data_IF_481470582499
#
_entry.id   IF_481470582499
#
_cell.length_a   1.000
_cell.length_b   1.000
_cell.length_c   1.000
_cell.angle_alpha   90.00
_cell.angle_beta   90.00
_cell.angle_gamma   90.00
#
_symmetry.space_group_name_H-M   'P 1'
#
loop_
_entity.id
_entity.type
_entity.pdbx_description
1 polymer ?
#
# COMPACT_ATOMS: atom_id res chain seq x y z
N UNK A 1 -6.53 0.66 -32.73
CA UNK A 1 -5.16 0.00 -32.17
C UNK A 1 -4.52 1.36 -31.61
N UNK A 2 -4.64 2.55 -31.99
CA UNK A 2 -3.04 3.66 -31.52
C UNK A 2 -3.63 4.19 -30.10
N UNK A 3 -5.42 3.73 -29.85
CA UNK A 3 -5.35 3.71 -28.58
C UNK A 3 -5.32 3.13 -27.42
N UNK A 4 -5.26 1.83 -28.28
CA UNK A 4 -4.74 0.40 -27.25
C UNK A 4 -3.48 0.90 -26.42
N UNK A 5 -2.32 1.34 -27.26
CA UNK A 5 -1.04 1.37 -27.30
C UNK A 5 -1.06 2.53 -26.20
N UNK A 6 -2.09 3.61 -26.52
CA UNK A 6 -1.43 5.20 -25.55
C UNK A 6 -2.56 4.34 -24.07
N UNK A 7 -3.35 3.71 -23.98
CA UNK A 7 -3.56 3.08 -22.59
C UNK A 7 -2.93 2.40 -21.99
N UNK A 8 -2.18 1.09 -22.69
CA UNK A 8 -1.03 0.50 -21.83
C UNK A 8 -0.12 1.07 -21.71
N UNK A 9 0.35 1.92 -22.40
CA UNK A 9 1.64 3.03 -22.04
C UNK A 9 1.47 3.58 -20.45
N UNK A 10 -0.09 4.12 -20.79
CA UNK A 10 -0.60 4.54 -19.30
C UNK A 10 -0.56 4.09 -18.04
N UNK A 11 -1.39 2.93 -18.33
CA UNK A 11 -1.43 2.24 -17.24
C UNK A 11 0.05 1.29 -16.70
N UNK A 12 1.13 1.12 -17.64
CA UNK A 12 2.39 0.47 -17.48
C UNK A 12 2.95 0.84 -16.60
N UNK A 13 2.79 2.60 -16.88
CA UNK A 13 3.75 3.64 -16.17
C UNK A 13 3.09 4.43 -15.42
N UNK A 14 1.94 3.97 -14.81
CA UNK A 14 1.44 4.30 -13.57
C UNK A 14 0.74 5.47 -13.70
N UNK A 15 0.88 5.75 -15.08
CA UNK A 15 -0.01 7.71 -15.66
C UNK A 15 1.08 8.25 -15.46
N UNK A 16 2.43 7.76 -16.05
CA UNK A 16 3.40 8.50 -15.82
C UNK A 16 4.31 8.88 -14.89
N UNK A 17 3.72 8.58 -13.95
CA UNK A 17 4.39 8.50 -12.31
C UNK A 17 5.76 7.48 -12.19
N UNK A 18 6.06 5.97 -13.06
CA UNK A 18 6.91 5.46 -13.05
C UNK A 18 8.30 5.71 -13.42
N UNK A 19 8.88 5.12 -13.40
CA UNK A 19 10.49 5.66 -14.69
C UNK A 19 9.79 5.09 -15.75
N UNK A 20 9.90 6.08 -16.32
CA UNK A 20 9.89 6.29 -17.82
C UNK A 20 10.97 7.03 -19.04
N UNK A 21 11.40 6.92 -20.05
CA UNK A 21 12.33 7.11 -21.01
C UNK A 21 12.30 8.17 -21.93
N UNK A 22 13.10 9.15 -22.58
CA UNK A 22 12.38 9.92 -23.80
C UNK A 22 11.76 9.35 -24.93
N UNK A 23 12.48 8.55 -25.08
CA UNK A 23 11.55 6.86 -25.94
C UNK A 23 10.37 7.05 -25.64
N UNK A 24 9.77 7.00 -24.16
CA UNK A 24 7.76 6.87 -24.41
C UNK A 24 7.55 7.86 -24.58
N UNK A 25 7.90 9.02 -24.36
CA UNK A 25 7.38 10.40 -25.04
C UNK A 25 7.53 10.53 -26.28
N UNK A 26 8.35 9.57 -26.84
CA UNK A 26 8.44 10.17 -28.24
C UNK A 26 6.91 9.18 -29.50
N UNK A 27 6.74 7.99 -28.45
CA UNK A 27 5.84 7.08 -29.13
C UNK A 27 4.83 8.23 -28.28
N UNK A 28 4.47 8.15 -27.67
CA UNK A 28 3.07 9.32 -26.89
C UNK A 28 3.13 10.09 -27.78
N UNK A 29 4.23 11.30 -28.11
CA UNK A 29 3.79 12.48 -29.21
C UNK A 29 3.20 11.32 -30.84
N UNK A 30 4.17 10.33 -30.71
CA UNK A 30 3.33 9.80 -32.33
C UNK A 30 1.94 9.21 -32.47
N UNK A 31 1.75 8.59 -31.03
CA UNK A 31 0.59 8.12 -31.01
C UNK A 31 -0.76 9.29 -30.68
N UNK A 32 -0.68 10.18 -30.33
CA UNK A 32 -1.61 11.86 -30.02
C UNK A 32 -1.58 12.23 -31.54
N UNK A 33 -0.47 11.90 -32.17
CA UNK A 33 -0.44 13.23 -33.89
C UNK A 33 -1.11 12.41 -34.76
N UNK A 34 -1.68 11.23 -34.55
CA UNK A 34 -2.79 10.18 -35.20
C UNK A 34 -4.21 10.65 -34.61
N UNK A 35 -4.46 11.71 -34.01
CA UNK A 35 -6.00 12.28 -33.76
C UNK A 35 -6.71 11.37 -32.39
N UNK A 36 -6.33 10.63 -31.43
CA UNK A 36 -6.27 10.06 -30.65
C UNK A 36 -7.13 10.99 -29.48
N UNK A 37 -8.66 9.75 -29.26
CA UNK A 37 -9.35 11.39 -28.31
C UNK A 37 -8.73 11.12 -27.17
N UNK A 38 -7.88 11.30 -26.65
CA UNK A 38 -7.08 11.18 -24.97
C UNK A 38 -7.91 11.16 -24.06
N UNK A 39 -8.62 12.21 -24.21
CA UNK A 39 -9.65 12.86 -22.51
C UNK A 39 -10.57 11.24 -22.68
N UNK A 40 -11.11 11.15 -23.76
CA UNK A 40 -12.45 9.88 -23.65
C UNK A 40 -11.49 8.51 -22.83
N UNK A 41 -9.85 8.61 -23.32
CA UNK A 41 -9.38 7.41 -23.09
C UNK A 41 -8.84 7.56 -21.51
N UNK A 42 -8.53 8.46 -21.18
CA UNK A 42 -8.43 8.71 -19.73
C UNK A 42 -9.36 8.36 -18.62
N UNK A 43 -10.12 8.76 -19.11
CA UNK A 43 -11.81 9.05 -18.62
C UNK A 43 -12.09 7.75 -18.41
N UNK A 44 -12.07 6.09 -19.32
CA UNK A 44 -12.40 4.82 -19.26
C UNK A 44 -10.94 4.50 -18.25
N UNK A 45 -10.20 5.15 -18.25
CA UNK A 45 -8.72 4.21 -17.69
C UNK A 45 -9.11 4.38 -15.71
N UNK A 46 -9.59 5.73 -15.44
CA UNK A 46 -9.51 6.63 -14.58
C UNK A 46 -11.00 6.20 -13.20
N UNK A 47 -11.97 6.08 -14.52
CA UNK A 47 -12.96 5.66 -13.85
C UNK A 47 -13.17 4.77 -13.02
N UNK A 48 -13.89 5.16 -11.52
CA UNK A 48 -13.99 4.22 -10.12
C UNK A 48 -15.22 3.92 -10.27
N UNK A 49 -15.88 3.17 -9.70
CA UNK A 49 -17.12 3.34 -8.75
C UNK A 49 -17.24 4.11 -7.63
N UNK A 50 -18.67 4.38 -7.45
CA UNK A 50 -18.40 5.19 -5.84
C UNK A 50 -18.13 4.35 -4.87
N UNK A 51 -18.60 2.70 -5.28
CA UNK A 51 -18.21 1.95 -3.87
C UNK A 51 -16.84 1.55 -3.95
N UNK A 52 -16.19 1.95 -5.20
CA UNK A 52 -14.35 1.52 -4.91
C UNK A 52 -13.68 3.13 -4.67
N UNK A 53 -14.04 4.05 -4.37
CA UNK A 53 -14.16 5.48 -4.03
C UNK A 53 -14.51 5.38 -2.60
N UNK A 54 -15.47 5.12 -2.10
CA UNK A 54 -15.84 4.88 -0.64
C UNK A 54 -14.92 3.58 0.11
N UNK A 55 -14.86 2.76 -0.86
CA UNK A 55 -14.07 1.89 0.26
C UNK A 55 -12.25 1.56 0.05
N UNK A 56 -11.43 2.70 -0.73
CA UNK A 56 -10.04 3.86 -0.57
C UNK A 56 -10.32 4.60 0.29
N UNK A 57 -11.38 5.58 0.59
CA UNK A 57 -11.51 6.22 1.89
C UNK A 57 -11.72 5.62 3.34
N UNK A 58 -12.50 4.36 3.13
CA UNK A 58 -12.26 3.83 4.83
C UNK A 58 -10.94 3.11 4.95
N UNK A 59 -10.35 2.89 3.78
CA UNK A 59 -8.83 2.01 4.27
C UNK A 59 -7.95 3.04 4.87
N UNK A 60 -8.34 4.27 3.94
CA UNK A 60 -7.11 5.51 4.54
C UNK A 60 -7.63 5.70 5.71
N UNK A 61 -9.01 5.93 6.17
CA UNK A 61 -9.38 6.57 7.51
C UNK A 61 -9.05 5.15 8.54
N UNK A 62 -9.00 4.07 7.89
CA UNK A 62 -8.53 3.29 9.29
C UNK A 62 -7.22 2.82 9.56
N UNK A 63 -6.54 3.34 8.59
CA UNK A 63 -5.13 3.82 8.90
C UNK A 63 -4.14 4.11 10.18
N UNK A 64 -2.85 3.39 10.95
CA UNK A 64 -2.81 3.67 12.08
C UNK A 64 -1.15 3.93 11.58
N UNK A 65 -0.59 4.90 12.22
CA UNK A 65 0.70 5.14 12.19
C UNK A 65 1.66 5.08 13.48
N UNK A 66 2.88 5.05 13.42
CA UNK A 66 3.54 4.70 14.52
C UNK A 66 4.27 6.30 14.50
N UNK A 67 4.86 6.57 15.42
CA UNK A 67 5.47 7.69 15.84
C UNK A 67 6.92 7.86 14.45
N UNK A 68 7.49 6.48 14.24
CA UNK A 68 8.58 6.36 13.58
C UNK A 68 8.55 5.73 11.77
N UNK A 69 7.02 6.78 11.32
CA UNK A 69 6.64 6.16 10.24
C UNK A 69 6.39 4.76 9.77
N UNK A 70 5.95 3.62 10.60
CA UNK A 70 5.34 2.93 9.92
C UNK A 70 3.94 3.05 10.34
N UNK A 71 3.10 2.95 8.75
CA UNK A 71 1.97 3.09 8.40
C UNK A 71 1.60 1.27 8.19
N UNK A 72 0.32 0.85 8.52
CA UNK A 72 -0.97 0.02 8.62
C UNK A 72 -2.09 -0.11 8.45
N UNK A 73 -3.12 -0.99 7.63
CA UNK A 73 -4.29 -1.00 7.73
C UNK A 73 -4.98 -2.56 7.02
N UNK A 74 -5.90 -2.66 8.03
CA UNK A 74 -6.38 -4.16 7.57
C UNK A 74 -7.79 -3.99 7.11
N UNK A 75 -7.31 -4.59 5.73
CA UNK A 75 -8.75 -4.80 5.20
C UNK A 75 -9.23 -6.92 5.22
N UNK A 76 -10.82 -6.42 6.15
CA UNK A 76 -11.30 -7.80 6.18
C UNK A 76 -11.95 -8.09 5.25
N UNK A 77 -12.53 -9.34 5.30
CA UNK A 77 -13.33 -9.68 4.42
C UNK A 77 -14.63 -9.37 4.82
N UNK A 78 -15.26 -8.91 5.68
CA UNK A 78 -16.30 -8.20 5.99
C UNK A 78 -15.98 -6.56 4.90
N UNK A 79 -15.38 -5.87 4.85
CA UNK A 79 -15.08 -4.74 4.47
C UNK A 79 -15.21 -4.87 2.48
N UNK A 80 -14.19 -5.97 2.44
CA UNK A 80 -14.64 -5.98 1.34
C UNK A 80 -15.88 -6.35 0.55
N UNK A 81 -16.96 -7.47 1.21
CA UNK A 81 -18.06 -7.37 0.77
C UNK A 81 -18.94 -6.32 1.12
N UNK A 82 -18.54 -5.36 2.38
CA UNK A 82 -19.46 -4.11 2.28
C UNK A 82 -19.48 -3.20 1.09
N UNK A 83 -18.42 -3.14 0.45
CA UNK A 83 -18.34 -2.44 -0.93
C UNK A 83 -18.16 -3.26 -2.10
N UNK A 84 -18.43 -4.20 -2.51
CA UNK A 84 -18.61 -5.25 -3.33
C UNK A 84 -17.21 -5.06 -3.85
N UNK A 85 -15.91 -5.17 -3.23
CA UNK A 85 -14.50 -5.32 -3.70
C UNK A 85 -14.17 -6.61 -4.22
N UNK A 86 -13.67 -6.65 -5.58
CA UNK A 86 -13.05 -7.65 -5.93
C UNK A 86 -10.98 -7.46 -6.19
N UNK A 87 -10.65 -6.34 -6.97
CA UNK A 87 -9.37 -5.94 -6.52
C UNK A 87 -9.31 -4.79 -5.69
N UNK A 88 -8.49 -4.88 -4.69
CA UNK A 88 -8.01 -4.34 -3.53
C UNK A 88 -6.43 -3.86 -3.45
N UNK A 89 -5.77 -4.44 -4.43
CA UNK A 89 -4.51 -3.87 -5.25
C UNK A 89 -4.53 -2.00 -4.69
N UNK A 90 -4.98 -1.35 -5.21
CA UNK A 90 -5.67 0.24 -4.73
C UNK A 90 -5.05 0.27 -3.33
N UNK A 91 -5.94 -0.58 -2.72
CA UNK A 91 -5.39 -0.31 -0.74
C UNK A 91 -3.90 0.24 -1.12
N UNK A 92 -3.20 -0.98 -1.21
CA UNK A 92 -1.98 -1.05 -0.95
C UNK A 92 -1.20 0.59 -1.63
N UNK A 93 -1.56 1.27 -2.51
CA UNK A 93 -1.12 2.56 -3.08
C UNK A 93 -1.78 3.59 -2.34
N UNK A 94 -2.92 3.35 -1.44
CA UNK A 94 -3.57 4.51 -0.57
C UNK A 94 -2.57 4.90 0.41
N UNK A 95 -1.87 4.32 0.48
CA UNK A 95 -0.85 4.63 1.74
C UNK A 95 0.69 4.97 1.00
N UNK A 96 0.45 4.85 -0.25
CA UNK A 96 1.64 5.66 -0.70
C UNK A 96 1.99 7.00 -0.67
N UNK A 97 2.99 7.74 -0.71
CA UNK A 97 3.60 8.85 -0.40
C UNK A 97 3.15 9.85 0.23
N UNK A 98 2.70 9.59 1.58
CA UNK A 98 2.25 10.53 2.73
C UNK A 98 3.53 10.53 3.48
N UNK A 99 3.64 11.92 3.65
CA UNK A 99 4.41 12.71 4.21
C UNK A 99 4.73 11.73 5.66
N UNK A 100 5.80 12.16 6.27
CA UNK A 100 6.26 11.15 7.15
C UNK A 100 6.23 10.02 7.47
N UNK A 101 5.41 8.83 6.64
CA UNK A 101 5.26 7.27 6.60
C UNK A 101 6.41 7.32 5.40
N UNK A 102 7.61 6.13 6.10
CA UNK A 102 8.59 5.45 5.46
C UNK A 102 8.47 3.73 4.70
N UNK A 103 7.74 3.39 5.88
CA UNK A 103 6.75 1.73 5.50
C UNK A 103 5.79 1.71 5.64
N UNK A 104 4.71 0.98 4.78
CA UNK A 104 3.43 0.70 5.31
C UNK A 104 3.23 -0.51 4.99
N UNK A 105 2.45 -1.28 5.60
CA UNK A 105 1.57 -2.79 5.48
C UNK A 105 0.05 -2.69 5.34
N UNK A 106 -0.29 -3.36 4.31
CA UNK A 106 -1.89 -3.84 4.36
C UNK A 106 -2.48 -5.77 4.98
N UNK A 107 -2.91 -5.53 5.58
CA UNK A 107 -3.38 -6.57 5.66
C UNK A 107 -4.86 -6.80 5.32
N UNK A 108 -4.60 -8.24 4.10
CA UNK A 108 -5.88 -8.24 3.32
C UNK A 108 -6.32 -10.06 3.61
N UNK A 109 -8.02 -10.21 4.51
CA UNK A 109 -8.46 -11.22 4.14
C UNK A 109 -8.77 -12.06 2.98
N UNK A 110 -7.72 -13.22 2.71
CA UNK A 110 -8.28 -14.03 1.85
C UNK A 110 -9.22 -15.33 2.81
N UNK A 111 -10.77 -14.87 2.18
CA UNK A 111 -11.93 -16.32 2.73
C UNK A 111 -11.40 -17.75 1.96
N UNK A 112 -10.89 -17.40 0.85
CA UNK A 112 -10.77 -18.92 0.02
C UNK A 112 -9.05 -19.84 0.56
N UNK A 113 -8.71 -18.49 0.93
CA UNK A 113 -7.27 -19.07 1.89
C UNK A 113 -7.49 -19.50 2.67
N UNK A 114 -8.25 -18.58 3.75
CA UNK A 114 -8.64 -18.73 5.24
C UNK A 114 -6.97 -18.39 6.28
N UNK A 115 -6.87 -16.78 5.02
CA UNK A 115 -5.35 -16.71 5.37
C UNK A 115 -5.24 -14.96 5.42
N UNK A 116 -4.38 -14.29 5.95
CA UNK A 116 -4.44 -12.78 5.43
C UNK A 116 -3.01 -12.95 4.62
N UNK A 117 -3.17 -12.08 3.27
CA UNK A 117 -2.36 -11.49 2.37
C UNK A 117 -1.72 -10.00 3.28
N UNK A 118 -0.13 -9.91 3.60
CA UNK A 118 0.35 -9.06 4.23
C UNK A 118 1.07 -8.29 3.14
N UNK A 119 0.66 -7.63 2.66
CA UNK A 119 1.55 -6.63 1.58
C UNK A 119 2.77 -5.51 2.03
N UNK A 120 3.60 -5.78 2.45
CA UNK A 120 4.58 -4.26 2.82
C UNK A 120 5.20 -3.64 1.14
N UNK A 121 5.08 -2.74 2.29
CA UNK A 121 5.99 -1.58 0.85
C UNK A 121 6.85 -0.76 1.46
N UNK A 122 7.69 0.14 1.22
CA UNK A 122 8.75 0.99 1.77
C UNK A 122 9.29 1.97 0.47
N UNK A 123 9.46 2.92 0.65
CA UNK A 123 9.82 4.29 0.12
C UNK A 123 11.28 4.12 0.00
N UNK A 124 12.21 3.38 0.43
CA UNK A 124 13.59 2.93 0.19
C UNK A 124 14.23 2.30 0.87
N UNK A 125 13.52 2.12 2.33
CA UNK A 125 14.52 0.67 3.14
C UNK A 125 14.31 -0.68 2.06
N UNK A 126 15.08 -1.65 2.31
CA UNK A 126 14.95 -2.89 1.94
C UNK A 126 14.27 -3.72 2.94
N UNK A 127 13.31 -4.48 2.48
CA UNK A 127 11.91 -5.16 3.29
C UNK A 127 11.87 -6.45 3.20
N UNK A 128 12.44 -7.25 1.91
CA UNK A 128 12.67 -8.35 1.36
C UNK A 128 12.79 -9.23 2.36
N UNK A 129 14.00 -8.95 3.54
CA UNK A 129 14.54 -9.83 4.06
C UNK A 129 13.72 -10.20 5.27
N UNK A 130 13.55 -8.87 5.56
CA UNK A 130 12.21 -8.83 6.96
C UNK A 130 10.79 -9.90 6.28
N UNK A 131 10.07 -9.53 4.95
CA UNK A 131 9.28 -9.79 4.50
C UNK A 131 9.97 -11.86 5.20
N UNK A 132 10.51 -12.50 4.33
CA UNK A 132 11.63 -14.09 4.58
C UNK A 132 11.91 -14.40 5.97
N UNK A 133 11.96 -14.15 6.91
CA UNK A 133 11.36 -13.88 7.92
C UNK A 133 10.55 -14.60 8.86
N UNK A 134 9.17 -13.80 7.76
CA UNK A 134 8.13 -14.07 8.74
C UNK A 134 7.20 -15.19 7.36
N UNK A 135 8.02 -15.97 6.45
CA UNK A 135 7.86 -17.09 5.88
C UNK A 135 7.14 -16.83 4.43
N UNK A 136 7.37 -15.24 4.09
CA UNK A 136 7.43 -14.74 2.77
C UNK A 136 8.42 -14.47 2.25
N UNK A 137 8.53 -13.34 1.19
CA UNK A 137 9.44 -12.89 0.07
C UNK A 137 8.79 -11.82 -0.70
N UNK A 138 9.76 -11.25 -1.81
CA UNK A 138 9.58 -10.28 -2.61
C UNK A 138 11.27 -9.27 -3.18
N UNK A 139 10.81 -8.29 -3.72
CA UNK A 139 11.46 -7.13 -3.74
C UNK A 139 11.96 -6.60 -3.24
N UNK A 140 12.99 -6.06 -2.96
CA UNK A 140 13.73 -4.78 -2.07
C UNK A 140 12.32 -4.12 -1.25
N UNK A 141 11.94 -3.44 -2.54
CA UNK A 141 10.68 -2.16 -1.78
C UNK A 141 9.23 -2.97 -1.58
N UNK A 142 9.41 -4.10 -2.08
CA UNK A 142 7.93 -4.57 -2.46
C UNK A 142 8.06 -6.64 -2.07
N UNK A 143 7.84 -6.81 -0.55
CA UNK A 143 7.22 -7.67 -0.55
C UNK A 143 6.52 -8.17 -0.01
N UNK A 144 5.53 -9.28 0.34
CA UNK A 144 4.64 -9.92 1.21
C UNK A 144 4.85 -11.06 1.46
N UNK A 145 3.82 -11.13 2.45
CA UNK A 145 4.16 -12.66 3.51
C UNK A 145 2.48 -12.90 3.68
N UNK A 146 2.16 -14.04 4.36
CA UNK A 146 0.95 -15.17 4.66
C UNK A 146 0.70 -15.45 6.03
N UNK A 147 -0.13 -14.36 6.48
CA UNK A 147 -0.76 -15.04 8.15
C UNK A 147 -1.97 -15.97 8.33
N UNK A 148 -1.84 -16.46 9.32
CA UNK A 148 -2.58 -17.36 9.66
C UNK A 148 -4.04 -16.92 10.31
N UNK A 149 -3.11 -15.99 11.47
CA UNK A 149 -4.26 -15.21 12.28
C UNK A 149 -3.38 -13.79 12.60
N UNK A 150 -4.82 -12.91 12.67
CA UNK A 150 -4.06 -11.75 13.37
C UNK A 150 -3.11 -11.59 14.37
N UNK A 151 -2.94 -12.44 15.31
CA UNK A 151 -2.21 -12.52 16.39
C UNK A 151 -0.58 -12.26 15.72
N UNK A 152 -0.40 -12.48 14.46
CA UNK A 152 0.98 -12.90 13.65
C UNK A 152 1.27 -11.40 13.27
N UNK A 153 0.27 -10.29 13.16
CA UNK A 153 0.47 -9.38 12.49
C UNK A 153 1.37 -7.80 13.45
N UNK A 154 1.21 -8.38 14.93
CA UNK A 154 2.08 -7.59 16.44
C UNK A 154 3.70 -7.83 15.69
N UNK A 155 4.03 -8.88 15.95
CA UNK A 155 5.47 -9.25 15.96
C UNK A 155 5.55 -8.72 14.38
N UNK A 156 5.53 -8.81 13.53
CA UNK A 156 5.93 -8.31 12.69
C UNK A 156 5.94 -6.62 12.45
N UNK A 157 4.55 -5.82 12.97
CA UNK A 157 4.84 -4.63 12.79
C UNK A 157 6.07 -4.09 13.77
N UNK A 158 6.21 -4.43 14.77
CA UNK A 158 7.32 -4.38 15.94
C UNK A 158 8.70 -4.57 15.15
N UNK A 159 8.80 -5.29 14.10
CA UNK A 159 10.16 -5.82 13.71
C UNK A 159 10.71 -4.41 12.81
N UNK A 160 9.35 -3.95 11.86
CA UNK A 160 9.16 -2.88 11.18
C UNK A 160 9.84 -1.55 11.52
N UNK A 161 8.68 -1.40 12.70
CA UNK A 161 8.60 -0.34 13.66
C UNK A 161 10.32 -0.21 14.39
N UNK A 162 11.10 -0.88 14.78
CA UNK A 162 12.11 -1.18 15.15
C UNK A 162 13.54 -0.78 13.76
N UNK A 163 12.84 -1.62 13.28
CA UNK A 163 13.75 -1.23 11.53
C UNK A 163 13.94 -0.31 11.46
N UNK A 164 12.80 1.05 11.45
CA UNK A 164 12.72 2.08 11.13
C UNK A 164 13.49 3.00 12.40
N UNK A 165 13.23 2.53 13.26
CA UNK A 165 14.54 3.14 14.49
C UNK A 165 16.01 3.40 14.29
N UNK A 166 15.70 1.93 13.58
CA UNK A 166 17.74 1.66 13.25
C UNK A 166 18.16 2.79 12.39
N UNK A 167 17.14 3.06 11.38
CA UNK A 167 17.63 3.48 10.21
C UNK A 167 17.38 5.50 10.57
N UNK A 168 16.78 5.81 11.09
CA UNK A 168 17.46 6.99 12.46
C UNK A 168 15.87 7.42 11.78
N UNK A 169 14.71 6.96 11.67
CA UNK A 169 13.10 7.82 11.54
C UNK A 169 12.61 7.54 12.70
N UNK A 170 13.49 8.05 14.30
CA UNK A 170 12.81 8.23 15.09
C UNK A 170 12.16 9.12 15.39
N UNK A 171 10.61 9.45 15.71
CA UNK A 171 9.79 10.66 15.74
C UNK A 171 9.71 10.94 14.52
N UNK A 172 9.72 10.30 13.66
CA UNK A 172 9.35 11.78 12.06
C UNK A 172 8.21 11.72 11.92
N UNK A 173 7.00 11.20 12.69
CA UNK A 173 6.06 11.00 12.21
C UNK A 173 4.67 11.73 13.25
N UNK A 174 4.68 12.84 12.95
CA UNK A 174 3.20 13.37 13.81
C UNK A 174 1.45 12.82 14.17
N UNK A 175 2.07 12.29 13.04
CA UNK A 175 0.51 11.14 12.75
C UNK A 175 0.03 9.99 14.43
N UNK A 176 1.09 10.18 15.31
CA UNK A 176 0.51 9.59 16.31
C UNK A 176 -0.80 10.21 16.78
N UNK A 177 -1.30 11.46 16.30
CA UNK A 177 -2.14 11.82 17.41
C UNK A 177 -3.57 11.64 16.43
N UNK A 178 -3.04 10.89 15.05
CA UNK A 178 -4.41 10.98 13.96
C UNK A 178 -4.78 9.95 14.04
N UNK A 179 -5.47 9.10 14.56
CA UNK A 179 -5.95 7.95 14.70
C UNK A 179 -5.61 6.85 15.39
N UNK A 180 -6.36 7.42 17.11
CA UNK A 180 -6.10 6.45 18.64
C UNK A 180 -7.17 5.27 18.11
N UNK A 181 -6.57 4.48 17.63
CA UNK A 181 -7.61 3.26 17.98
C UNK A 181 -7.01 2.10 19.07
N UNK A 182 -7.46 1.54 19.43
CA UNK A 182 -7.65 0.69 20.79
C UNK A 182 -6.33 -0.15 20.65
N UNK A 183 -6.20 -0.69 18.92
CA UNK A 183 -4.93 -1.50 18.79
C UNK A 183 -3.77 -0.78 18.90
N UNK A 184 -3.38 0.61 18.83
CA UNK A 184 -2.18 1.33 18.86
C UNK A 184 -2.33 1.62 20.19
N UNK A 185 -2.97 1.52 21.23
CA UNK A 185 -3.31 1.72 22.66
C UNK A 185 -2.51 0.08 23.33
N UNK A 186 -2.85 -0.91 22.36
CA UNK A 186 -2.30 -2.48 22.82
C UNK A 186 -0.90 -2.81 21.89
N UNK A 187 -0.96 -1.73 20.98
CA UNK A 187 0.79 -1.94 20.66
C UNK A 187 1.42 -0.86 21.51
N UNK A 188 1.03 -0.06 22.18
CA UNK A 188 2.32 0.69 22.79
C UNK A 188 2.21 -0.47 24.78
N UNK A 189 1.20 -0.88 24.71
CA UNK A 189 1.02 -2.09 25.69
C UNK A 189 2.26 -3.05 25.79
N UNK A 190 2.10 -3.55 24.60
CA UNK A 190 2.78 -4.90 24.32
C UNK A 190 4.08 -4.42 24.32
N UNK A 191 4.39 -3.62 23.83
CA UNK A 191 5.70 -2.88 23.72
C UNK A 191 6.45 -2.43 25.27
N UNK A 192 5.69 -1.55 25.78
CA UNK A 192 5.66 -1.38 27.52
C UNK A 192 6.31 -2.45 27.81
N UNK A 193 5.42 -3.82 28.07
CA UNK A 193 5.34 -5.09 28.57
C UNK A 193 6.78 -5.84 28.49
N UNK A 194 7.98 -5.40 26.96
CA UNK A 194 8.94 -6.18 26.92
C UNK A 194 10.45 -5.44 27.50
N UNK A 195 9.68 -3.77 27.94
CA UNK A 195 11.01 -2.96 28.27
C UNK A 195 10.77 -2.88 29.66
N UNK A 196 10.01 -3.92 30.19
CA UNK A 196 10.09 -3.76 31.98
C UNK A 196 10.60 -5.04 32.12
#
# INVERSE_FOLDING_TARGET
>A
MAQYLYAGILTDTNHLKAHISPSTFYYLWKLLSKGIKRKAINELISENSLNKKLFDQEVVRNIKVTPNGLAFSIVSAKLLKKYSIKDYVSAISNLENIAGIEIWVIFIQDKLLKKWKCSLRSKKLQIDKIATQFGGGGHKLIASTLFKSRREFWPLLLVLDNYLVKYGFSGCSDYGQLGVSKLLSWYKWWKGFRES
#
